data_IF_122436758534
#
_entry.id   IF_122436758534
#
_cell.length_a   1.000
_cell.length_b   1.000
_cell.length_c   1.000
_cell.angle_alpha   90.00
_cell.angle_beta   90.00
_cell.angle_gamma   90.00
#
_symmetry.space_group_name_H-M   'P 1'
#
loop_
_entity.id
_entity.type
_entity.pdbx_description
1 polymer ?
#
# COMPACT_ATOMS: atom_id res chain seq x y z
N UNK A 1 -64.50 19.85 -53.55
CA UNK A 1 -65.18 20.53 -52.58
C UNK A 1 -65.67 19.53 -51.39
N UNK A 2 -64.97 19.47 -50.48
CA UNK A 2 -65.36 18.85 -48.91
C UNK A 2 -65.68 17.73 -48.76
N UNK A 3 -65.04 16.60 -48.16
CA UNK A 3 -65.33 16.20 -47.11
C UNK A 3 -65.96 14.88 -46.92
N UNK A 4 -65.52 13.49 -46.13
CA UNK A 4 -65.24 13.57 -45.15
C UNK A 4 -64.48 11.73 -45.17
N UNK A 5 -63.38 11.87 -44.44
CA UNK A 5 -62.95 10.30 -44.58
C UNK A 5 -63.12 9.56 -42.73
N UNK A 6 -63.94 9.07 -43.21
CA UNK A 6 -64.50 8.10 -41.71
C UNK A 6 -62.91 7.36 -40.68
N UNK A 7 -62.99 7.76 -39.98
CA UNK A 7 -62.35 6.76 -38.73
C UNK A 7 -62.69 6.44 -37.39
N UNK A 8 -63.38 5.58 -37.31
CA UNK A 8 -64.08 4.81 -36.22
C UNK A 8 -62.48 4.43 -35.18
N UNK A 9 -63.80 5.19 -33.98
CA UNK A 9 -62.87 5.16 -32.51
C UNK A 9 -63.07 4.24 -31.57
N UNK A 10 -61.76 3.76 -31.60
CA UNK A 10 -61.62 2.50 -30.69
C UNK A 10 -60.53 3.13 -29.09
N UNK A 11 -60.96 3.45 -28.20
CA UNK A 11 -60.93 3.80 -26.98
C UNK A 11 -59.63 2.79 -26.46
N UNK A 12 -58.20 3.04 -26.34
CA UNK A 12 -57.28 2.39 -25.23
C UNK A 12 -57.14 2.90 -24.02
N UNK A 13 -57.67 1.97 -23.30
CA UNK A 13 -57.82 2.22 -21.95
C UNK A 13 -56.12 2.69 -21.25
N UNK A 14 -55.83 3.97 -21.07
CA UNK A 14 -54.77 4.61 -20.51
C UNK A 14 -54.73 3.71 -18.76
N UNK A 15 -53.58 2.61 -18.73
CA UNK A 15 -53.10 2.36 -17.22
C UNK A 15 -52.76 3.72 -16.57
N UNK A 16 -53.41 3.95 -14.94
CA UNK A 16 -53.27 4.66 -14.26
C UNK A 16 -52.01 4.74 -13.71
N UNK A 17 -50.76 5.84 -13.88
CA UNK A 17 -49.64 5.45 -13.44
C UNK A 17 -50.36 6.20 -11.81
N UNK A 18 -49.40 5.60 -10.14
CA UNK A 18 -49.34 6.45 -9.35
C UNK A 18 -48.87 7.75 -8.84
N UNK A 19 -49.43 8.82 -8.60
CA UNK A 19 -49.25 10.51 -8.38
C UNK A 19 -48.08 10.44 -7.36
N UNK A 20 -46.84 11.06 -7.73
CA UNK A 20 -45.85 10.67 -6.70
C UNK A 20 -46.59 11.61 -5.45
N UNK A 21 -46.33 11.31 -4.25
CA UNK A 21 -46.97 11.94 -3.32
C UNK A 21 -45.26 13.06 -2.78
N UNK A 22 -46.11 14.36 -2.28
CA UNK A 22 -45.29 15.13 -2.18
C UNK A 22 -44.24 15.00 -0.35
N UNK A 23 -43.36 15.94 -0.44
CA UNK A 23 -42.21 16.14 0.19
C UNK A 23 -43.11 16.54 1.78
N UNK A 24 -42.84 16.12 2.67
CA UNK A 24 -42.88 16.68 4.28
C UNK A 24 -41.42 16.75 5.27
N UNK A 25 -41.74 17.47 5.91
CA UNK A 25 -39.64 18.09 6.59
C UNK A 25 -39.90 17.03 7.65
N UNK A 26 -37.90 16.34 7.96
CA UNK A 26 -38.16 16.18 9.36
C UNK A 26 -37.94 17.20 10.28
N UNK A 27 -38.51 16.93 11.34
CA UNK A 27 -38.23 17.73 12.65
C UNK A 27 -39.42 17.26 13.64
N UNK A 28 -39.35 15.94 14.20
CA UNK A 28 -39.80 16.17 15.62
C UNK A 28 -38.71 14.92 16.34
N UNK A 29 -38.11 15.34 17.39
CA UNK A 29 -37.05 14.08 18.11
C UNK A 29 -38.52 13.57 19.41
N UNK A 30 -38.00 12.17 19.62
CA UNK A 30 -38.17 11.67 20.83
C UNK A 30 -37.54 9.53 20.11
N UNK A 31 -36.98 9.86 21.15
CA UNK A 31 -36.31 8.82 22.35
C UNK A 31 -35.84 7.86 22.36
N UNK A 32 -35.08 6.88 23.31
CA UNK A 32 -34.16 5.37 23.24
C UNK A 32 -33.34 5.35 22.19
N UNK A 33 -32.13 5.41 22.86
CA UNK A 33 -30.64 4.67 22.11
C UNK A 33 -30.92 3.68 22.60
N UNK A 34 -31.40 2.28 22.31
CA UNK A 34 -30.42 0.90 22.00
C UNK A 34 -29.35 0.99 21.32
N UNK A 35 -28.08 0.73 22.36
CA UNK A 35 -26.64 0.65 22.12
C UNK A 35 -26.30 -0.88 21.29
N UNK A 36 -26.70 -1.25 20.19
CA UNK A 36 -25.46 -2.29 19.78
C UNK A 36 -26.25 -2.41 18.51
N UNK A 37 -25.94 -1.60 17.68
CA UNK A 37 -25.60 -1.62 15.84
C UNK A 37 -24.67 -0.82 15.23
N UNK A 38 -23.46 -0.81 15.47
CA UNK A 38 -22.45 0.30 14.22
C UNK A 38 -23.05 -0.34 13.17
N UNK A 39 -24.02 0.47 12.05
CA UNK A 39 -24.34 0.82 11.18
C UNK A 39 -22.81 1.24 10.02
N UNK A 40 -22.20 0.73 9.02
CA UNK A 40 -21.18 1.20 8.33
C UNK A 40 -21.11 2.37 7.36
N UNK A 41 -22.61 2.87 7.72
CA UNK A 41 -22.49 4.24 6.74
C UNK A 41 -22.82 5.24 7.09
N UNK A 42 -21.72 5.54 7.98
CA UNK A 42 -21.14 7.45 8.56
C UNK A 42 -20.88 7.94 7.54
N UNK A 43 -21.56 8.66 6.39
CA UNK A 43 -21.63 9.51 5.76
C UNK A 43 -20.77 10.53 6.26
N UNK A 44 -19.73 11.49 6.61
CA UNK A 44 -19.64 12.27 7.19
C UNK A 44 -19.62 13.41 6.34
N UNK A 45 -20.43 14.55 6.34
CA UNK A 45 -20.69 15.33 5.08
C UNK A 45 -19.95 16.81 6.22
N UNK A 46 -18.26 16.47 5.78
CA UNK A 46 -17.54 17.63 6.11
C UNK A 46 -18.21 19.09 5.15
N UNK A 47 -18.64 19.91 5.58
CA UNK A 47 -18.73 21.38 5.92
C UNK A 47 -17.31 21.60 5.05
N UNK A 48 -16.99 21.51 3.76
CA UNK A 48 -15.37 22.75 3.61
C UNK A 48 -16.52 23.78 3.45
N UNK A 49 -15.99 24.76 4.59
CA UNK A 49 -16.15 26.04 4.49
C UNK A 49 -14.72 26.72 3.27
N UNK A 50 -15.36 27.25 2.28
CA UNK A 50 -14.49 28.08 1.49
C UNK A 50 -13.72 28.62 2.35
N UNK A 51 -12.58 28.02 2.76
CA UNK A 51 -11.43 28.97 3.54
C UNK A 51 -10.77 29.60 2.69
N UNK A 52 -11.07 30.78 2.01
CA UNK A 52 -10.36 32.31 1.14
C UNK A 52 -9.23 32.64 2.14
N UNK A 53 -8.84 31.94 3.10
CA UNK A 53 -7.39 32.45 4.21
C UNK A 53 -6.46 31.21 3.35
N UNK A 54 -5.82 31.36 3.16
CA UNK A 54 -4.59 30.46 2.56
C UNK A 54 -3.72 31.27 4.41
N UNK A 55 -4.07 30.88 5.45
CA UNK A 55 -3.22 31.03 6.81
C UNK A 55 -2.59 29.46 6.71
N UNK A 56 -1.16 30.05 6.17
CA UNK A 56 0.14 29.26 6.16
C UNK A 56 -0.03 29.29 7.56
N UNK A 57 -0.14 27.12 7.69
CA UNK A 57 0.02 26.96 9.18
C UNK A 57 1.33 27.34 9.79
N UNK A 58 0.86 27.51 11.31
CA UNK A 58 2.44 28.25 11.76
C UNK A 58 3.58 27.00 11.74
N UNK A 59 4.68 27.60 11.25
CA UNK A 59 5.30 26.35 11.17
C UNK A 59 5.91 26.07 9.64
N UNK A 60 5.03 25.97 8.86
CA UNK A 60 5.32 26.16 7.45
C UNK A 60 5.97 27.34 6.37
N UNK A 61 6.94 27.25 6.02
CA UNK A 61 7.77 28.04 5.39
C UNK A 61 7.26 28.14 3.97
N UNK A 62 6.98 29.12 3.64
CA UNK A 62 7.04 29.16 1.65
C UNK A 62 8.37 29.30 1.19
N UNK A 63 9.09 28.69 1.94
CA UNK A 63 10.29 28.66 1.01
C UNK A 63 10.36 27.78 -0.31
N UNK A 64 10.72 28.35 -1.57
CA UNK A 64 10.60 27.86 -2.49
C UNK A 64 11.17 26.55 -2.37
N UNK A 65 10.21 25.12 -2.53
CA UNK A 65 10.84 23.80 -2.52
C UNK A 65 11.24 24.15 -4.09
N UNK A 66 11.87 24.90 -5.06
CA UNK A 66 12.24 24.79 -6.17
C UNK A 66 13.73 24.14 -6.49
N UNK A 67 14.29 23.67 -4.68
CA UNK A 67 15.56 23.06 -4.73
C UNK A 67 14.85 21.21 -4.97
N UNK A 68 14.99 21.01 -6.18
CA UNK A 68 15.08 19.30 -6.28
C UNK A 68 16.08 19.42 -6.25
N UNK A 69 16.86 18.95 -5.08
CA UNK A 69 17.83 18.58 -4.44
C UNK A 69 18.26 17.88 -5.56
N UNK A 70 19.19 17.68 -6.65
CA UNK A 70 19.95 16.92 -7.30
C UNK A 70 19.98 15.42 -6.34
N UNK A 71 19.07 14.77 -5.74
CA UNK A 71 19.36 13.21 -4.87
C UNK A 71 19.15 12.27 -5.98
N UNK A 72 20.58 12.25 -6.58
CA UNK A 72 20.64 11.75 -7.56
C UNK A 72 20.71 9.86 -6.95
N UNK A 73 20.00 9.19 -6.55
CA UNK A 73 20.21 7.68 -5.78
C UNK A 73 22.10 7.20 -6.75
N UNK A 74 22.79 6.94 -5.67
CA UNK A 74 24.09 6.08 -6.60
C UNK A 74 23.74 4.93 -6.81
N UNK A 75 22.78 4.38 -5.82
CA UNK A 75 22.79 2.74 -5.96
C UNK A 75 21.30 2.41 -6.78
N UNK A 76 21.19 1.47 -7.70
CA UNK A 76 20.62 0.36 -8.01
C UNK A 76 19.44 0.20 -7.26
N UNK A 77 18.02 0.40 -7.26
CA UNK A 77 17.06 0.08 -6.57
C UNK A 77 16.51 -1.16 -5.99
N UNK A 78 17.03 -2.27 -7.26
CA UNK A 78 17.37 -3.39 -7.25
C UNK A 78 18.20 -4.40 -6.95
N UNK A 79 19.33 -4.12 -7.54
CA UNK A 79 20.97 -4.63 -7.61
C UNK A 79 21.84 -4.14 -6.07
N UNK A 80 21.46 -2.76 -6.14
CA UNK A 80 22.20 -1.83 -5.34
C UNK A 80 23.91 -1.72 -5.52
N UNK A 81 24.04 -1.90 -6.88
CA UNK A 81 25.19 -1.12 -7.51
C UNK A 81 24.91 -0.22 -8.21
N UNK A 82 26.48 0.60 -7.82
CA UNK A 82 26.36 1.92 -9.24
C UNK A 82 25.73 2.10 -10.16
N UNK A 83 24.70 3.15 -10.23
CA UNK A 83 24.21 3.17 -11.55
C UNK A 83 25.29 3.99 -12.51
N UNK A 84 25.47 3.63 -13.62
CA UNK A 84 26.36 4.48 -14.60
C UNK A 84 24.89 5.38 -15.79
N UNK A 85 24.39 4.70 -16.12
CA UNK A 85 23.18 4.61 -16.65
C UNK A 85 21.92 4.83 -16.00
N UNK A 86 21.08 5.79 -15.44
CA UNK A 86 19.73 5.39 -15.28
C UNK A 86 18.49 5.28 -16.18
N UNK A 87 18.11 3.81 -15.35
CA UNK A 87 16.63 3.70 -16.22
C UNK A 87 15.62 3.80 -14.99
N UNK A 88 14.40 4.36 -15.44
CA UNK A 88 13.05 4.14 -14.92
C UNK A 88 12.21 3.52 -15.13
N UNK A 89 11.29 3.15 -14.07
CA UNK A 89 9.81 2.44 -14.76
C UNK A 89 8.77 3.70 -14.55
N UNK A 90 7.95 3.51 -16.03
CA UNK A 90 6.58 4.09 -15.56
C UNK A 90 5.67 3.96 -14.44
N UNK A 91 4.95 4.89 -14.01
CA UNK A 91 3.77 4.56 -12.91
C UNK A 91 2.43 5.01 -14.12
N UNK A 92 2.31 6.01 -14.77
CA UNK A 92 1.26 6.03 -15.81
C UNK A 92 1.65 7.23 -16.71
N UNK A 93 0.52 6.62 -17.46
CA UNK A 93 1.10 7.65 -19.17
C UNK A 93 -0.30 8.64 -18.93
N UNK A 94 -0.30 9.93 -18.64
CA UNK A 94 -1.59 10.56 -18.78
C UNK A 94 -1.11 11.96 -20.14
N UNK A 95 -1.64 12.15 -20.94
CA UNK A 95 -1.21 12.82 -22.24
C UNK A 95 0.08 12.77 -22.96
N UNK A 96 0.13 11.44 -22.81
CA UNK A 96 1.76 11.36 -24.26
C UNK A 96 2.55 11.60 -22.99
N UNK A 97 2.18 11.84 -22.01
CA UNK A 97 3.52 12.15 -20.40
C UNK A 97 3.74 10.88 -19.70
N UNK A 98 4.25 10.29 -19.39
CA UNK A 98 5.00 9.52 -18.70
C UNK A 98 5.40 9.68 -17.45
N UNK A 99 4.84 9.35 -15.86
CA UNK A 99 5.33 9.73 -14.93
C UNK A 99 6.05 8.48 -14.63
N UNK A 100 7.61 8.53 -14.14
CA UNK A 100 8.10 7.84 -14.05
C UNK A 100 8.77 7.51 -12.27
N UNK A 101 8.99 6.53 -12.30
CA UNK A 101 9.67 6.29 -10.73
C UNK A 101 10.83 5.39 -10.52
N UNK A 102 11.66 5.33 -9.90
CA UNK A 102 12.52 4.60 -9.57
C UNK A 102 14.06 4.90 -10.35
N UNK A 103 15.38 4.29 -9.53
CA UNK A 103 16.48 4.45 -9.88
C UNK A 103 17.12 3.25 -10.06
N UNK A 104 17.45 3.01 -11.43
CA UNK A 104 17.87 1.58 -12.27
C UNK A 104 18.88 1.30 -13.00
N UNK A 105 20.07 0.84 -12.47
CA UNK A 105 21.00 0.43 -13.30
C UNK A 105 21.14 -0.10 -14.76
N UNK A 106 19.76 -0.90 -14.81
CA UNK A 106 19.65 -1.73 -16.29
C UNK A 106 18.23 -1.85 -16.66
N UNK A 107 17.94 -2.30 -17.52
CA UNK A 107 15.75 -2.55 -17.69
C UNK A 107 16.11 -4.15 -17.64
N UNK A 108 16.82 -4.79 -17.40
CA UNK A 108 16.74 -6.03 -16.33
C UNK A 108 16.00 -5.77 -14.83
N UNK A 109 17.00 -5.08 -14.69
CA UNK A 109 17.07 -4.37 -13.18
C UNK A 109 15.56 -4.09 -13.05
N UNK A 110 14.96 -3.09 -13.41
CA UNK A 110 13.64 -2.54 -13.87
C UNK A 110 12.73 -3.85 -13.77
N UNK A 111 13.18 -4.49 -15.02
CA UNK A 111 12.36 -5.50 -14.99
C UNK A 111 11.20 -6.61 -13.91
N UNK A 112 12.86 -6.83 -13.26
CA UNK A 112 12.86 -7.81 -12.12
C UNK A 112 12.00 -6.97 -10.80
N UNK A 113 12.74 -5.67 -10.49
CA UNK A 113 11.78 -4.92 -9.45
C UNK A 113 10.29 -4.96 -9.85
N UNK A 114 9.88 -5.14 -11.03
CA UNK A 114 8.05 -5.02 -11.68
C UNK A 114 7.41 -6.21 -10.89
N UNK A 115 8.35 -7.41 -11.22
CA UNK A 115 8.33 -8.45 -10.58
C UNK A 115 8.30 -9.13 -9.04
N UNK A 116 9.01 -8.21 -8.62
CA UNK A 116 9.00 -8.67 -6.77
C UNK A 116 8.35 -7.97 -6.15
N UNK A 117 7.87 -6.76 -6.87
CA UNK A 117 7.13 -5.66 -5.79
C UNK A 117 5.46 -5.83 -6.20
N UNK A 118 5.27 -6.29 -7.59
CA UNK A 118 3.74 -6.46 -8.21
C UNK A 118 3.42 -7.62 -8.01
N UNK A 119 1.88 -7.87 -7.54
CA UNK A 119 1.51 -9.17 -7.81
C UNK A 119 0.35 -9.33 -9.32
N UNK A 120 -0.10 -10.15 -9.89
CA UNK A 120 -1.48 -10.73 -10.37
C UNK A 120 -1.26 -9.78 -11.42
N UNK A 121 -2.89 -8.73 -11.62
CA UNK A 121 -3.21 -7.94 -12.61
C UNK A 121 -2.32 -6.91 -12.79
N UNK A 122 -2.01 -5.93 -11.01
CA UNK A 122 -1.04 -5.53 -11.24
C UNK A 122 0.08 -5.72 -12.03
N UNK A 123 0.79 -6.13 -11.98
CA UNK A 123 2.00 -7.27 -12.37
C UNK A 123 2.00 -6.90 -14.36
N UNK A 124 1.52 -7.42 -14.50
CA UNK A 124 0.66 -7.21 -15.81
C UNK A 124 0.41 -5.98 -16.54
N UNK A 125 -0.11 -5.03 -15.69
CA UNK A 125 -0.64 -3.76 -16.23
C UNK A 125 0.64 -2.99 -16.38
N UNK A 126 1.41 -2.93 -15.28
CA UNK A 126 2.81 -2.43 -15.03
C UNK A 126 4.04 -3.11 -15.88
N UNK A 127 4.02 -4.43 -16.48
CA UNK A 127 4.48 -4.59 -17.47
C UNK A 127 4.26 -4.35 -18.93
N UNK A 128 3.10 -4.56 -19.07
CA UNK A 128 2.57 -3.62 -20.64
C UNK A 128 3.21 -1.93 -20.86
N UNK A 129 3.09 -1.34 -19.72
CA UNK A 129 3.27 0.00 -19.42
C UNK A 129 4.48 0.46 -19.67
N UNK A 130 5.79 -0.62 -18.77
CA UNK A 130 6.73 -1.06 -19.18
C UNK A 130 7.59 -0.77 -20.34
N UNK A 131 6.87 -2.48 -21.02
CA UNK A 131 7.12 -2.47 -22.80
C UNK A 131 6.96 -0.78 -23.31
N UNK A 132 5.42 -0.84 -23.58
CA UNK A 132 5.01 0.68 -23.22
C UNK A 132 6.34 2.01 -23.87
N UNK A 133 6.87 2.17 -22.80
CA UNK A 133 8.06 3.48 -22.47
C UNK A 133 9.06 2.70 -22.85
N UNK A 134 9.26 1.13 -22.50
CA UNK A 134 10.74 1.23 -23.31
C UNK A 134 10.99 1.30 -25.04
N UNK A 135 9.49 0.76 -25.68
CA UNK A 135 9.54 1.07 -26.96
C UNK A 135 9.61 2.38 -27.68
N UNK A 136 9.01 3.30 -26.83
CA UNK A 136 8.78 5.01 -27.12
C UNK A 136 9.99 5.48 -27.04
N UNK A 137 10.93 5.17 -25.66
CA UNK A 137 12.36 5.72 -25.61
C UNK A 137 13.51 5.34 -26.52
N UNK A 138 13.55 3.72 -27.48
CA UNK A 138 14.48 3.13 -28.27
C UNK A 138 13.89 3.18 -29.58
N UNK A 139 12.71 3.43 -30.06
CA UNK A 139 11.84 3.43 -31.30
C UNK A 139 11.75 2.21 -31.66
N UNK A 140 12.21 0.91 -31.13
CA UNK A 140 12.12 -0.80 -31.25
C UNK A 140 11.59 -1.46 -29.94
N UNK A 141 10.71 -2.79 -30.73
CA UNK A 141 10.62 -3.70 -29.60
C UNK A 141 12.01 -4.35 -29.19
N UNK A 142 12.06 -4.25 -27.21
CA UNK A 142 13.02 -4.74 -26.77
C UNK A 142 12.58 -6.19 -26.38
N UNK A 143 12.96 -7.06 -26.10
CA UNK A 143 13.07 -8.12 -25.23
C UNK A 143 13.54 -8.29 -24.78
N UNK A 144 13.43 -8.49 -22.89
CA UNK A 144 13.55 -8.22 -21.81
C UNK A 144 13.99 -9.44 -21.31
N UNK A 145 15.00 -10.05 -21.22
CA UNK A 145 14.81 -11.53 -20.45
C UNK A 145 14.91 -11.11 -18.67
N UNK A 146 14.35 -11.96 -17.88
CA UNK A 146 14.05 -12.13 -16.79
C UNK A 146 15.52 -12.59 -15.92
N UNK A 147 15.55 -11.19 -15.39
CA UNK A 147 16.88 -12.00 -14.31
C UNK A 147 16.67 -12.60 -13.33
N UNK A 148 17.66 -13.51 -12.63
CA UNK A 148 17.62 -14.17 -11.42
C UNK A 148 17.27 -13.23 -10.29
N UNK A 149 16.68 -13.91 -9.18
CA UNK A 149 16.88 -12.85 -8.01
C UNK A 149 17.97 -12.62 -7.31
N UNK A 150 18.19 -10.73 -6.98
CA UNK A 150 18.87 -10.23 -5.99
C UNK A 150 19.83 -11.29 -5.52
N UNK A 151 19.10 -11.82 -4.93
CA UNK A 151 19.91 -12.56 -3.50
C UNK A 151 20.95 -13.78 -4.13
N UNK A 152 20.75 -13.98 -5.70
CA UNK A 152 21.39 -14.66 -6.38
C UNK A 152 22.94 -14.04 -6.43
N UNK A 153 23.36 -12.63 -6.88
CA UNK A 153 24.41 -11.92 -6.79
C UNK A 153 25.36 -12.54 -5.68
N UNK A 154 26.88 -12.35 -6.21
CA UNK A 154 27.62 -12.50 -5.05
C UNK A 154 27.49 -11.14 -3.86
N UNK A 155 27.61 -10.52 -3.92
CA UNK A 155 27.18 -9.16 -2.95
C UNK A 155 26.46 -9.44 -1.85
N UNK A 156 25.33 -10.60 -2.82
CA UNK A 156 24.41 -11.25 -1.41
C UNK A 156 24.10 -12.08 -0.95
N UNK A 157 25.70 -12.92 -1.20
CA UNK A 157 26.32 -14.61 -0.82
C UNK A 157 25.93 -15.29 -1.77
N UNK A 158 25.63 -14.96 -3.06
CA UNK A 158 25.34 -16.07 -4.26
C UNK A 158 26.77 -16.33 -5.23
N UNK A 159 26.45 -16.84 -6.39
CA UNK A 159 27.42 -16.90 -7.07
C UNK A 159 27.53 -16.70 -8.56
N UNK A 160 26.43 -15.52 -8.60
CA UNK A 160 26.20 -14.63 -10.16
C UNK A 160 27.37 -13.67 -10.06
N UNK A 161 28.00 -12.94 -10.77
CA UNK A 161 28.50 -11.74 -10.89
C UNK A 161 27.17 -10.75 -11.78
N UNK A 162 27.42 -9.06 -11.69
CA UNK A 162 27.07 -8.68 -11.43
C UNK A 162 26.07 -8.43 -13.64
N UNK A 163 27.08 -8.37 -14.13
CA UNK A 163 27.14 -8.25 -15.39
C UNK A 163 26.87 -9.48 -15.82
N UNK A 164 26.74 -10.67 -16.00
CA UNK A 164 25.58 -11.99 -15.92
C UNK A 164 24.39 -12.02 -15.79
N UNK A 165 24.57 -11.24 -14.06
CA UNK A 165 22.97 -10.95 -13.78
C UNK A 165 22.11 -9.88 -14.57
N UNK A 166 23.19 -8.38 -15.30
CA UNK A 166 22.34 -7.33 -16.20
C UNK A 166 21.87 -8.34 -17.69
N UNK A 167 22.63 -9.35 -17.92
CA UNK A 167 22.56 -9.60 -19.30
C UNK A 167 21.41 -11.10 -19.68
N UNK A 168 21.39 -11.16 -18.01
CA UNK A 168 20.18 -12.69 -17.67
C UNK A 168 20.44 -13.90 -18.25
N UNK A 169 21.62 -14.12 -18.16
CA UNK A 169 22.23 -15.44 -18.70
C UNK A 169 21.66 -16.79 -18.23
N UNK A 170 21.08 -16.59 -17.00
CA UNK A 170 20.65 -17.53 -15.83
C UNK A 170 18.89 -17.54 -15.33
N UNK A 171 18.58 -18.48 -15.51
CA UNK A 171 17.16 -18.95 -15.60
C UNK A 171 16.50 -19.24 -14.00
N UNK A 172 18.14 -19.34 -12.87
CA UNK A 172 17.16 -20.78 -12.43
C UNK A 172 16.95 -19.36 -11.15
N UNK A 173 15.75 -19.80 -10.79
CA UNK A 173 15.15 -18.99 -9.41
C UNK A 173 15.37 -20.27 -7.98
N UNK A 174 15.99 -19.68 -7.33
CA UNK A 174 16.59 -20.16 -5.82
C UNK A 174 18.07 -21.31 -6.19
N UNK A 175 18.79 -20.93 -5.56
CA UNK A 175 19.57 -21.82 -4.84
C UNK A 175 19.27 -21.64 -3.53
N UNK A 176 18.55 -22.64 -2.87
CA UNK A 176 18.13 -22.47 -1.63
C UNK A 176 19.74 -22.52 -1.10
N UNK A 177 19.42 -21.66 0.10
CA UNK A 177 20.67 -21.76 0.72
C UNK A 177 20.98 -22.73 1.57
N UNK A 178 22.55 -23.06 1.95
CA UNK A 178 22.63 -24.67 2.59
C UNK A 178 21.81 -24.17 3.88
N UNK A 179 21.07 -25.06 3.89
CA UNK A 179 20.13 -25.28 5.41
C UNK A 179 21.37 -25.87 6.58
N UNK A 180 22.12 -24.88 7.28
CA UNK A 180 22.92 -25.18 8.35
C UNK A 180 22.37 -25.51 9.57
N UNK A 181 22.30 -27.28 9.61
CA UNK A 181 21.83 -27.24 11.02
C UNK A 181 22.46 -26.79 11.96
N UNK A 182 22.24 -26.15 12.93
CA UNK A 182 22.04 -25.44 14.11
C UNK A 182 22.43 -25.96 15.12
N UNK A 183 23.34 -27.23 15.42
CA UNK A 183 23.31 -27.85 16.65
C UNK A 183 23.14 -27.19 17.67
N UNK A 184 21.75 -26.83 17.85
CA UNK A 184 21.64 -25.83 19.60
C UNK A 184 21.79 -27.41 20.54
N UNK A 185 23.21 -27.23 20.81
CA UNK A 185 23.62 -27.90 21.71
C UNK A 185 22.61 -27.09 23.35
N UNK A 186 22.08 -27.65 23.36
CA UNK A 186 20.70 -27.28 24.68
C UNK A 186 22.49 -27.04 25.54
N UNK A 187 23.32 -26.15 25.98
CA UNK A 187 24.11 -26.10 26.94
C UNK A 187 22.85 -26.21 28.29
N UNK A 188 23.06 -26.74 28.63
CA UNK A 188 22.07 -27.36 30.52
C UNK A 188 22.94 -26.57 31.31
N UNK A 189 22.90 -25.10 31.57
CA UNK A 189 23.50 -24.34 31.99
C UNK A 189 22.77 -23.67 33.71
N UNK A 190 22.12 -24.89 33.02
CA UNK A 190 20.90 -24.21 34.68
C UNK A 190 21.56 -25.79 35.53
N UNK A 191 22.52 -25.03 36.24
CA UNK A 191 22.81 -25.04 38.05
C UNK A 191 22.67 -26.28 38.77
N UNK A 192 23.51 -26.73 38.81
CA UNK A 192 23.19 -27.53 40.00
C UNK A 192 22.96 -27.03 41.29
N UNK A 193 22.03 -26.06 41.50
CA UNK A 193 21.39 -26.18 42.91
C UNK A 193 20.66 -26.89 43.31
N UNK A 194 20.77 -28.14 43.98
CA UNK A 194 20.07 -28.51 44.56
C UNK A 194 18.98 -27.89 45.26
N UNK A 195 17.59 -27.08 44.68
CA UNK A 195 16.43 -27.15 45.14
C UNK A 195 16.04 -28.26 46.06
N UNK A 196 16.34 -28.60 47.25
CA UNK A 196 16.31 -29.06 48.72
C UNK A 196 16.16 -28.04 49.76
N UNK A 197 15.23 -26.93 49.91
CA UNK A 197 14.21 -26.96 51.20
C UNK A 197 13.25 -26.34 50.63
N UNK A 198 11.95 -26.96 51.76
CA UNK A 198 10.63 -25.66 51.53
C UNK A 198 11.20 -24.54 52.22
N UNK A 199 11.30 -23.09 51.34
CA UNK A 199 11.56 -22.35 52.06
C UNK A 199 11.40 -20.76 50.87
N UNK A 200 11.54 -20.77 49.75
CA UNK A 200 12.04 -19.65 48.93
C UNK A 200 11.37 -18.99 48.17
N UNK A 201 9.60 -19.45 48.29
CA UNK A 201 9.01 -17.74 46.94
C UNK A 201 7.61 -17.70 48.53
N UNK A 202 7.91 -17.32 49.36
CA UNK A 202 7.24 -16.40 49.87
C UNK A 202 7.16 -14.68 49.46
N UNK A 203 5.90 -14.30 48.82
CA UNK A 203 5.79 -13.01 48.51
C UNK A 203 5.47 -12.19 49.54
N UNK A 204 6.52 -11.67 50.08
CA UNK A 204 6.37 -11.25 51.37
C UNK A 204 5.08 -9.94 50.76
N UNK A 205 3.50 -9.96 51.01
CA UNK A 205 2.67 -9.14 51.42
C UNK A 205 2.06 -8.16 52.93
N UNK A 206 2.68 -7.39 52.39
CA UNK A 206 2.25 -6.38 53.81
C UNK A 206 1.04 -6.36 54.44
N UNK A 207 0.71 -6.78 55.43
CA UNK A 207 -0.85 -6.50 56.14
C UNK A 207 -1.13 -5.45 55.41
N UNK A 208 -2.80 -5.42 54.79
CA UNK A 208 -3.29 -4.42 54.90
C UNK A 208 -3.62 -3.22 55.54
N UNK A 209 -3.39 -2.15 55.21
CA UNK A 209 -3.28 -0.84 55.79
C UNK A 209 -4.49 -0.31 55.72
N UNK A 210 -5.25 -0.50 56.65
CA UNK A 210 -6.72 0.02 57.33
C UNK A 210 -6.68 1.54 56.49
N UNK A 211 -5.97 1.71 55.57
CA UNK A 211 -5.87 3.61 55.28
C UNK A 211 -6.91 2.53 53.90
N UNK A 212 -7.96 3.10 53.98
CA UNK A 212 -8.65 3.25 52.39
C UNK A 212 -8.53 4.35 51.93
N UNK A 213 -7.89 3.99 50.26
CA UNK A 213 -7.57 5.39 49.31
C UNK A 213 -8.74 6.23 49.27
N UNK A 214 -9.72 6.54 49.80
CA UNK A 214 -10.93 7.67 49.91
C UNK A 214 -10.19 8.08 51.02
N UNK A 215 -10.00 7.82 51.85
CA UNK A 215 -9.50 8.49 53.51
C UNK A 215 -7.99 9.23 53.06
N UNK A 216 -7.12 9.16 52.00
CA UNK A 216 -6.50 9.66 51.66
C UNK A 216 -6.32 11.07 50.30
N UNK A 217 -7.49 10.83 49.83
CA UNK A 217 -8.28 11.83 49.06
C UNK A 217 -8.88 12.69 49.95
N UNK A 218 -8.12 14.23 49.76
CA UNK A 218 -9.19 14.99 50.47
C UNK A 218 -10.06 15.52 49.15
N UNK A 219 -10.82 15.37 49.13
CA UNK A 219 -11.97 15.13 48.08
C UNK A 219 -13.46 16.00 49.14
#
# INVERSE_FOLDING_TARGET
MEETKDKTSVKIKKKRGRKPKSIINPNKTTEGLDKNSINDNMIIKLKIEDIENNNILPGYSDENINEYKDNKCYNCWNCCHKIQKMHSIPLKCVDYKFYIYGDFCSLSCSYRYIVDNYKNRELWEKYELFNLYNRKIYGKDITIKLPPNKLCLEHFGGNIHIDDYRESKFFNEMNNPIIIPVKNNNIKKDTNTKLNSKGDLKLYRKSKNEKNIVSNMNL
#
